data_IF_642698856179
#
_entry.id   IF_642698856179
#
_cell.length_a   1.000
_cell.length_b   1.000
_cell.length_c   1.000
_cell.angle_alpha   90.00
_cell.angle_beta   90.00
_cell.angle_gamma   90.00
#
_symmetry.space_group_name_H-M   'P 1'
#
loop_
_entity.id
_entity.type
_entity.pdbx_description
1 polymer ?
#
# COMPACT_ATOMS: atom_id res chain seq x y z
N UNK A 1 22.96 9.27 -16.56
CA UNK A 1 21.50 9.23 -15.85
C UNK A 1 21.04 7.91 -15.33
N UNK A 2 21.52 8.07 -13.87
CA UNK A 2 21.00 7.02 -13.03
C UNK A 2 19.45 6.53 -12.92
N UNK A 3 18.93 5.57 -13.71
CA UNK A 3 17.63 4.99 -13.59
C UNK A 3 17.56 5.19 -12.09
N UNK A 4 16.94 5.84 -11.65
CA UNK A 4 16.20 5.99 -9.99
C UNK A 4 15.44 4.24 -10.34
N UNK A 5 15.82 3.63 -9.40
CA UNK A 5 15.02 2.05 -9.09
C UNK A 5 14.01 2.81 -8.22
N UNK A 6 12.32 2.38 -9.14
CA UNK A 6 11.13 2.42 -8.82
C UNK A 6 10.66 0.95 -8.62
N UNK A 7 10.35 1.00 -6.89
CA UNK A 7 9.92 -0.33 -6.57
C UNK A 7 8.64 -0.35 -7.21
N UNK A 8 8.18 -1.68 -7.84
CA UNK A 8 6.84 -1.56 -8.13
C UNK A 8 6.40 -2.93 -7.12
N UNK A 9 5.68 -2.85 -6.58
CA UNK A 9 4.38 -3.74 -5.75
C UNK A 9 4.29 -5.13 -6.83
N UNK A 10 4.72 -6.36 -6.33
CA UNK A 10 4.26 -7.42 -6.49
C UNK A 10 2.63 -7.78 -6.54
N UNK A 11 2.44 -8.37 -7.72
CA UNK A 11 0.83 -8.50 -7.68
C UNK A 11 -0.01 -7.06 -7.85
N UNK A 12 0.38 -6.30 -7.67
CA UNK A 12 -0.25 -4.96 -7.58
C UNK A 12 -1.94 -4.70 -8.13
N UNK A 13 -1.63 -4.91 -9.63
CA UNK A 13 -3.25 -4.99 -10.41
C UNK A 13 -4.03 -6.40 -9.19
N UNK A 14 -3.74 -7.23 -9.04
CA UNK A 14 -4.95 -8.15 -8.60
C UNK A 14 -4.91 -7.74 -7.06
N UNK A 15 -4.17 -7.01 -6.23
CA UNK A 15 -4.58 -6.96 -5.22
C UNK A 15 -5.50 -6.11 -5.27
N UNK A 16 -5.16 -4.99 -5.91
CA UNK A 16 -6.59 -4.08 -6.27
C UNK A 16 -7.67 -4.18 -6.70
N UNK A 17 -7.62 -5.41 -7.26
CA UNK A 17 -9.25 -5.94 -7.53
C UNK A 17 -9.75 -6.56 -6.96
N UNK A 18 -8.67 -7.24 -6.02
CA UNK A 18 -9.73 -8.17 -4.57
C UNK A 18 -10.21 -7.19 -3.86
N UNK A 19 -9.86 -5.80 -3.74
CA UNK A 19 -10.51 -4.81 -2.87
C UNK A 19 -11.28 -3.84 -3.63
N UNK A 20 -11.68 -4.22 -5.02
CA UNK A 20 -12.88 -3.26 -5.24
C UNK A 20 -14.44 -4.13 -4.96
N UNK A 21 -14.33 -4.60 -4.09
CA UNK A 21 -15.71 -5.28 -3.63
C UNK A 21 -15.89 -5.34 -2.38
N UNK A 22 -14.29 -4.50 -1.72
CA UNK A 22 -14.72 -4.48 -0.17
C UNK A 22 -15.28 -3.07 0.19
N UNK A 23 -16.17 -3.28 1.09
CA UNK A 23 -17.42 -1.82 1.47
C UNK A 23 -16.11 -0.74 2.54
N UNK A 24 -16.32 0.14 2.04
CA UNK A 24 -15.91 1.32 3.24
C UNK A 24 -15.33 0.86 4.53
N UNK A 25 -14.57 1.44 5.08
CA UNK A 25 -14.27 0.82 6.60
C UNK A 25 -12.51 0.53 6.58
N UNK A 26 -12.06 -0.09 7.67
CA UNK A 26 -10.65 0.23 7.98
C UNK A 26 -10.35 -1.28 7.30
N UNK A 27 -8.95 -0.96 6.45
CA UNK A 27 -8.07 -2.03 6.10
C UNK A 27 -6.88 -2.18 6.55
N UNK A 28 -6.34 -3.46 7.27
CA UNK A 28 -5.10 -3.49 8.05
C UNK A 28 -4.28 -3.80 6.94
N UNK A 29 -2.85 -3.25 6.53
CA UNK A 29 -2.02 -3.42 6.01
C UNK A 29 -0.94 -4.15 6.78
N UNK A 30 -0.91 -4.97 7.17
CA UNK A 30 0.36 -5.86 8.42
C UNK A 30 1.74 -6.15 7.38
N UNK A 31 2.07 -5.79 6.47
CA UNK A 31 3.60 -5.75 6.10
C UNK A 31 3.30 -4.14 5.02
N UNK A 32 3.33 -2.96 5.85
CA UNK A 32 3.27 -1.95 5.12
C UNK A 32 3.96 -1.80 3.77
N UNK A 33 5.77 -2.17 4.53
CA UNK A 33 6.78 -1.50 3.33
C UNK A 33 6.75 -0.48 3.22
N UNK A 34 7.19 0.28 2.23
CA UNK A 34 7.22 1.33 1.09
C UNK A 34 5.75 1.87 0.97
N UNK A 35 4.44 1.20 1.27
CA UNK A 35 3.36 1.62 1.39
C UNK A 35 3.09 1.39 0.17
N UNK A 36 3.20 0.98 -0.80
CA UNK A 36 3.14 0.84 -2.60
C UNK A 36 2.22 -0.09 -2.94
N UNK A 37 1.78 -0.84 -1.90
CA UNK A 37 0.28 -1.54 -2.25
C UNK A 37 -0.77 -0.83 -1.47
N UNK A 38 -0.36 -0.20 -0.26
CA UNK A 38 -1.52 0.70 0.67
C UNK A 38 -2.41 2.02 0.17
N UNK A 39 -1.42 2.62 -0.88
CA UNK A 39 -1.14 3.37 -1.51
C UNK A 39 -2.36 3.10 -2.74
N UNK A 40 -1.92 1.90 -3.77
CA UNK A 40 -3.04 1.64 -5.04
C UNK A 40 -4.53 1.52 -4.60
N UNK A 41 -4.36 0.76 -3.10
CA UNK A 41 -5.57 0.17 -3.02
C UNK A 41 -6.66 1.37 -2.35
N UNK A 42 -6.06 2.57 -1.94
CA UNK A 42 -6.82 3.70 -1.43
C UNK A 42 -6.89 4.98 -2.27
N UNK A 43 -6.22 4.44 -3.44
CA UNK A 43 -6.13 5.31 -4.96
C UNK A 43 -7.68 4.50 -5.26
N UNK A 44 -7.77 3.67 -5.52
CA UNK A 44 -9.05 2.38 -5.96
C UNK A 44 -10.27 2.46 -5.47
N UNK A 45 -10.53 2.54 -3.88
CA UNK A 45 -11.32 2.50 -3.08
C UNK A 45 -11.15 3.67 -2.03
N UNK A 46 -11.70 4.70 -2.14
CA UNK A 46 -11.24 6.12 -1.42
C UNK A 46 -12.54 5.89 -0.06
N UNK A 47 -13.13 4.77 0.36
CA UNK A 47 -14.11 4.90 1.33
C UNK A 47 -13.18 3.94 2.55
N UNK A 48 -11.53 3.45 2.13
CA UNK A 48 -11.31 2.60 2.84
C UNK A 48 -10.04 3.73 3.80
N UNK A 49 -10.08 3.43 5.29
CA UNK A 49 -9.41 4.00 5.78
C UNK A 49 -8.00 3.02 6.24
N UNK A 50 -6.88 3.27 6.05
CA UNK A 50 -5.26 2.40 6.40
C UNK A 50 -5.27 2.35 8.00
N UNK A 51 -4.92 1.03 8.60
CA UNK A 51 -3.68 0.96 9.46
C UNK A 51 -2.49 0.33 9.07
N UNK A 52 -1.37 0.63 9.21
CA UNK A 52 -0.30 0.15 8.20
C UNK A 52 1.07 -0.59 9.74
N UNK A 53 0.79 -1.63 9.34
CA UNK A 53 1.90 -2.31 10.10
C UNK A 53 3.22 -2.47 9.39
N UNK A 54 4.36 -2.28 10.02
CA UNK A 54 6.13 -2.80 9.48
C UNK A 54 6.94 -3.04 10.71
N UNK A 55 7.62 -4.02 10.93
CA UNK A 55 8.89 -4.07 11.95
C UNK A 55 10.07 -2.77 11.92
N UNK A 56 10.22 -2.62 10.31
CA UNK A 56 11.32 -2.17 9.83
C UNK A 56 10.95 -0.73 10.00
N UNK A 57 11.90 0.13 10.78
CA UNK A 57 11.43 1.43 11.13
C UNK A 57 11.86 2.54 9.62
N UNK A 58 12.43 1.69 9.13
CA UNK A 58 12.97 2.50 7.47
C UNK A 58 11.85 2.23 6.87
N UNK A 59 11.39 1.11 6.42
CA UNK A 59 10.17 1.20 5.95
C UNK A 59 8.54 2.25 6.36
N UNK A 60 8.76 2.42 7.78
CA UNK A 60 7.97 2.80 8.29
C UNK A 60 8.41 4.31 7.95
N UNK A 61 9.46 4.67 7.74
CA UNK A 61 10.12 6.20 7.70
C UNK A 61 9.91 6.42 5.67
N UNK A 62 9.82 5.01 5.22
CA UNK A 62 9.42 5.41 3.71
C UNK A 62 8.11 5.36 3.15
N UNK A 63 7.32 5.27 3.83
CA UNK A 63 5.60 4.74 4.06
C UNK A 63 5.13 6.41 4.28
N UNK A 64 5.66 7.34 5.18
CA UNK A 64 5.22 8.21 5.75
C UNK A 64 5.70 9.37 4.79
N UNK A 65 6.21 9.65 3.31
CA UNK A 65 6.42 10.37 2.60
C UNK A 65 6.21 10.71 1.55
#
# INVERSE_FOLDING_TARGET
MSDDFVHKPVLLDRIVDLFSEVPAGLYVDATLGGAGHARAVLQANPGLHLLGLDRDEVALSAAMR
#
